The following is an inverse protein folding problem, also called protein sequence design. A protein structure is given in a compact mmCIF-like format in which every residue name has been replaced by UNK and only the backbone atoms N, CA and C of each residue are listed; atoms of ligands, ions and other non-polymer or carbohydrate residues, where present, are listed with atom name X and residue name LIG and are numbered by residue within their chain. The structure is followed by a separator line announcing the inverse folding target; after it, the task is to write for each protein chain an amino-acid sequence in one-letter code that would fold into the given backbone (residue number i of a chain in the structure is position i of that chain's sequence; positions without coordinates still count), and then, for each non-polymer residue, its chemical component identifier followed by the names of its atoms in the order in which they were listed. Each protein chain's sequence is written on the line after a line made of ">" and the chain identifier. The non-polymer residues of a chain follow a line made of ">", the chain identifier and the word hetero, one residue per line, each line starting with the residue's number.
data_IF_643225768689
#
_entry.id   IF_643225768689
#
_cell.length_a   1.000
_cell.length_b   1.000
_cell.length_c   1.000
_cell.angle_alpha   90.00
_cell.angle_beta   90.00
_cell.angle_gamma   90.00
#
_symmetry.space_group_name_H-M   'P 1'
#
loop_
_entity.id
_entity.type
_entity.pdbx_description
1 polymer ?
#
# COMPACT_ATOMS: atom_id res chain seq x y z
N UNK A 1 5.90 4.17 11.35
CA UNK A 1 4.88 3.99 12.32
C UNK A 1 3.88 3.35 12.07
N UNK A 2 4.07 2.18 12.77
CA UNK A 2 2.42 0.89 12.10
C UNK A 2 1.20 1.28 13.33
N UNK A 3 0.00 1.50 13.03
CA UNK A 3 -0.99 1.85 13.46
C UNK A 3 -1.11 -0.34 13.98
N UNK A 4 -1.78 0.05 15.68
CA UNK A 4 -1.33 -1.58 16.37
C UNK A 4 -0.18 -2.74 16.23
N UNK A 5 -0.49 -3.67 16.62
CA UNK A 5 0.34 -4.90 16.40
C UNK A 5 0.30 -5.49 15.27
N UNK A 6 -0.38 -5.81 14.16
CA UNK A 6 -0.52 -6.34 13.26
C UNK A 6 0.67 -6.25 12.21
N UNK A 7 1.73 -7.09 11.84
CA UNK A 7 2.46 -6.93 10.63
C UNK A 7 2.19 -6.45 9.46
N UNK A 8 2.85 -4.83 9.45
CA UNK A 8 2.56 -4.94 7.40
C UNK A 8 3.49 -5.24 6.79
N UNK A 9 4.53 -6.25 6.97
CA UNK A 9 6.12 -6.47 6.30
C UNK A 9 5.26 -7.30 5.19
N UNK A 10 4.20 -7.86 4.92
CA UNK A 10 3.85 -8.46 3.70
C UNK A 10 2.85 -7.14 3.08
N UNK A 11 2.75 -6.18 3.28
CA UNK A 11 2.38 -4.84 2.62
C UNK A 11 3.21 -3.70 2.05
N UNK A 12 4.45 -4.40 2.66
CA UNK A 12 6.37 -3.50 2.15
C UNK A 12 6.01 -3.32 1.06
N UNK A 13 5.91 -2.26 -0.08
CA UNK A 13 6.54 -1.83 -1.39
C UNK A 13 7.91 -2.39 -1.46
N UNK A 14 8.40 -3.74 -2.11
CA UNK A 14 9.59 -4.46 -1.51
C UNK A 14 10.55 -3.99 -3.06
N UNK A 15 10.06 -3.33 -3.69
CA UNK A 15 10.51 -3.04 -5.24
C UNK A 15 11.36 -4.08 -5.92
N UNK A 16 10.54 -5.39 -5.12
CA UNK A 16 10.70 -6.40 -6.12
C UNK A 16 9.38 -6.63 -7.36
N UNK A 17 8.03 -6.25 -7.39
CA UNK A 17 7.14 -6.41 -7.70
C UNK A 17 6.56 -5.28 -8.23
N UNK A 18 6.26 -4.78 -9.36
CA UNK A 18 5.14 -3.24 -9.66
C UNK A 18 3.95 -3.68 -9.41
N UNK A 19 3.36 -2.91 -8.87
CA UNK A 19 2.09 -2.97 -8.07
C UNK A 19 1.57 -1.17 -7.07
N UNK A 20 0.46 -1.30 -6.23
CA UNK A 20 0.18 -0.64 -5.48
C UNK A 20 -0.58 -0.82 -3.96
N UNK A 21 -0.16 -0.10 -3.31
CA UNK A 21 -0.39 -0.62 -1.85
C UNK A 21 -2.06 0.34 -1.99
N UNK A 22 -3.40 -0.71 -1.82
CA UNK A 22 -4.64 0.27 -1.50
C UNK A 22 -5.33 -0.43 -0.45
N UNK A 23 -6.50 0.48 -0.13
CA UNK A 23 -7.86 -0.25 0.72
C UNK A 23 -8.73 -0.61 -0.51
N UNK A 24 -9.64 -1.38 0.16
CA UNK A 24 -10.60 -2.37 -0.28
C UNK A 24 -11.67 -0.52 -0.52
N UNK A 25 -12.44 -0.70 -1.94
CA UNK A 25 -13.12 0.73 -1.72
C UNK A 25 -14.39 0.70 -0.39
N UNK A 26 -15.09 0.07 0.07
CA UNK A 26 -15.79 0.16 0.91
C UNK A 26 -15.54 -0.99 2.61
N UNK A 27 -14.22 -0.68 2.60
CA UNK A 27 -13.98 -1.42 4.40
C UNK A 27 -14.20 -0.07 5.33
N UNK A 28 -14.16 -0.79 6.06
CA UNK A 28 -13.93 0.35 7.46
C UNK A 28 -12.61 0.61 7.85
N UNK A 29 -11.75 1.60 8.13
CA UNK A 29 -10.59 1.85 8.88
C UNK A 29 -10.83 1.42 10.45
N UNK A 30 -10.02 0.17 10.72
CA UNK A 30 -10.39 -0.25 11.92
C UNK A 30 -8.86 0.13 12.57
N UNK A 31 -8.48 1.09 12.55
CA UNK A 31 -7.07 1.47 12.99
C UNK A 31 -5.99 0.33 13.39
N UNK A 32 -5.76 -0.72 11.78
CA UNK A 32 -5.36 -1.28 11.95
C UNK A 32 -4.34 -1.82 10.34
N UNK A 33 -3.42 -1.11 10.23
CA UNK A 33 -2.88 -1.30 8.84
C UNK A 33 -2.83 -2.99 8.36
N UNK A 34 -2.38 -3.81 9.04
CA UNK A 34 -2.38 -4.84 8.38
C UNK A 34 -3.84 -5.39 7.76
N UNK A 35 -4.49 -4.64 7.94
CA UNK A 35 -5.87 -5.25 8.14
C UNK A 35 -6.44 -4.28 6.89
N UNK A 36 -6.05 -2.91 7.10
CA UNK A 36 -6.84 -1.92 5.97
C UNK A 36 -6.24 -1.95 5.02
N UNK A 37 -4.76 -1.77 4.85
CA UNK A 37 -3.74 -2.55 3.39
C UNK A 37 -3.97 -3.36 2.85
N UNK A 38 -3.20 -3.59 1.56
CA UNK A 38 -3.25 -4.83 0.62
C UNK A 38 -2.38 -4.23 -0.48
N UNK A 39 -1.30 -5.32 -0.60
CA UNK A 39 -0.65 -5.05 -2.28
C UNK A 39 -1.29 -5.43 -3.22
N UNK A 40 -1.74 -4.79 -4.55
CA UNK A 40 -1.64 -5.27 -5.28
C UNK A 40 -1.19 -5.00 -7.01
N UNK A 41 -1.51 -6.48 -7.86
CA UNK A 41 -0.49 -6.01 -9.15
C UNK A 41 -1.12 -5.19 -9.67
N UNK A 42 -2.53 -4.58 -9.87
CA UNK A 42 -3.58 -4.17 -10.15
C UNK A 42 -2.49 -2.64 -9.92
N UNK A 43 -1.89 -1.80 -10.68
CA UNK A 43 -1.33 -0.66 -10.36
C UNK A 43 -2.72 0.44 -10.62
N UNK A 44 -2.30 1.43 -9.41
CA UNK A 44 -3.83 2.35 -9.79
C UNK A 44 -3.03 3.34 -10.80
N UNK A 45 -4.46 3.68 -11.47
CA UNK A 45 -4.12 4.32 -12.74
C UNK A 45 -3.48 5.90 -12.70
N UNK A 46 -2.62 6.69 -12.96
CA UNK A 46 -2.52 7.77 -12.80
C UNK A 46 -0.88 8.42 -13.09
N UNK A 47 -0.33 9.46 -13.15
CA UNK A 47 1.26 9.95 -13.26
C UNK A 47 1.73 8.98 -12.69
N UNK A 48 2.93 8.63 -13.04
CA UNK A 48 3.89 7.82 -12.27
C UNK A 48 4.62 8.59 -12.01
N UNK A 49 5.28 7.83 -10.49
CA UNK A 49 5.55 8.69 -9.12
C UNK A 49 7.10 8.46 -10.06
N UNK A 50 7.44 9.51 -10.56
CA UNK A 50 8.78 9.98 -11.25
C UNK A 50 9.92 10.65 -10.12
N UNK A 51 10.77 10.51 -9.37
CA UNK A 51 11.90 11.21 -9.54
C UNK A 51 12.53 12.40 -10.07
N UNK A 52 11.69 13.25 -10.34
CA UNK A 52 12.36 14.18 -11.76
C UNK A 52 13.76 14.78 -11.13
N UNK A 53 14.61 14.46 -11.50
CA UNK A 53 16.22 15.64 -11.21
C UNK A 53 15.76 17.45 -11.36
N UNK A 54 16.03 17.81 -10.53
CA UNK A 54 16.07 19.50 -10.21
C UNK A 54 16.41 20.31 -11.73
#
# INVERSE_FOLDING_TARGET
>A
MQEDATSTATLADSNTLEGSLCRDANSTDTDDNGVDFKFTTTVTPGAANVITAP
#
